data_IF_898631016390
#
_entry.id   IF_898631016390
#
_cell.length_a   1.000
_cell.length_b   1.000
_cell.length_c   1.000
_cell.angle_alpha   90.00
_cell.angle_beta   90.00
_cell.angle_gamma   90.00
#
_symmetry.space_group_name_H-M   'P 1'
#
loop_
_entity.id
_entity.type
_entity.pdbx_description
1 polymer ?
#
# COMPACT_ATOMS: atom_id res chain seq x y z
N UNK A 1 -4.92 -24.48 12.36
CA UNK A 1 -4.55 -23.11 11.71
C UNK A 1 -5.82 -22.62 11.13
N UNK A 2 -6.80 -21.99 11.85
CA UNK A 2 -7.74 -20.75 11.30
C UNK A 2 -7.21 -20.08 10.11
N UNK A 3 -7.81 -19.98 8.69
CA UNK A 3 -7.44 -18.68 8.18
C UNK A 3 -8.81 -17.49 8.47
N UNK A 4 -8.02 -16.02 8.39
CA UNK A 4 -9.08 -15.19 8.82
C UNK A 4 -9.63 -14.82 7.23
N UNK A 5 -11.28 -14.33 7.56
CA UNK A 5 -11.62 -13.58 6.34
C UNK A 5 -11.32 -12.56 5.47
N UNK A 6 -11.13 -11.63 4.40
CA UNK A 6 -11.61 -10.39 4.57
C UNK A 6 -11.99 -9.93 5.41
N UNK A 7 -13.65 -10.30 5.55
CA UNK A 7 -14.58 -9.65 6.30
C UNK A 7 -14.26 -9.35 7.80
N UNK A 8 -13.71 -10.48 8.47
CA UNK A 8 -13.41 -10.61 9.82
C UNK A 8 -12.22 -9.62 10.15
N UNK A 9 -11.19 -9.72 8.98
CA UNK A 9 -10.55 -8.39 9.05
C UNK A 9 -10.66 -7.31 9.24
N UNK A 10 -11.34 -6.94 7.81
CA UNK A 10 -11.67 -5.20 8.07
C UNK A 10 -12.82 -5.45 9.19
N UNK A 11 -13.34 -6.38 9.49
CA UNK A 11 -14.68 -5.88 10.66
C UNK A 11 -13.57 -5.48 12.40
N UNK A 12 -12.47 -6.59 12.21
CA UNK A 12 -11.50 -5.78 13.46
C UNK A 12 -10.35 -4.46 13.71
N UNK A 13 -10.43 -4.23 11.90
CA UNK A 13 -9.39 -2.99 11.27
C UNK A 13 -10.71 -1.68 12.17
N UNK A 14 -11.99 -1.93 11.35
CA UNK A 14 -13.01 -1.09 12.04
C UNK A 14 -13.58 -1.07 13.34
N UNK A 15 -13.43 -1.81 13.98
CA UNK A 15 -13.80 -1.67 15.37
C UNK A 15 -12.64 -1.65 16.38
N UNK A 16 -11.34 -1.31 15.78
CA UNK A 16 -10.35 -1.58 16.64
C UNK A 16 -9.16 -0.16 16.34
N UNK A 17 -9.33 -0.06 15.22
CA UNK A 17 -8.40 0.48 14.42
C UNK A 17 -7.36 -0.24 13.99
N UNK A 18 -6.98 -1.22 13.97
CA UNK A 18 -5.61 -2.27 13.96
C UNK A 18 -6.25 -3.46 13.59
N UNK A 19 -5.08 -4.32 13.78
CA UNK A 19 -4.82 -5.82 12.94
C UNK A 19 -3.64 -6.15 13.63
N UNK A 20 -3.49 -7.49 13.95
CA UNK A 20 -2.87 -8.04 15.01
C UNK A 20 -2.92 -9.55 14.57
N UNK A 21 -2.04 -10.22 13.72
CA UNK A 21 -1.92 -11.94 13.08
C UNK A 21 -2.39 -12.51 14.00
N UNK A 22 -3.73 -13.31 14.78
CA UNK A 22 -3.76 -14.06 15.69
C UNK A 22 -3.16 -15.75 15.67
N UNK A 23 -3.04 -15.81 16.92
CA UNK A 23 -2.07 -16.65 17.02
C UNK A 23 -2.22 -18.17 16.46
N UNK A 24 -4.02 -18.28 16.35
CA UNK A 24 -4.22 -19.24 15.53
C UNK A 24 -4.53 -19.59 14.18
N UNK A 25 -4.05 -18.34 13.85
CA UNK A 25 -3.86 -18.01 12.01
C UNK A 25 -2.81 -17.96 11.09
N UNK A 26 -1.55 -18.03 12.37
CA UNK A 26 -0.23 -17.88 12.02
C UNK A 26 0.38 -19.18 11.97
N UNK A 27 1.20 -19.61 11.05
CA UNK A 27 2.05 -21.16 11.30
C UNK A 27 3.30 -21.36 12.94
N UNK A 28 2.83 -22.75 13.42
CA UNK A 28 3.59 -22.33 14.69
C UNK A 28 4.93 -22.18 14.64
N UNK A 29 5.90 -22.52 13.61
CA UNK A 29 6.90 -22.51 13.18
C UNK A 29 7.01 -21.22 12.10
N UNK A 30 7.77 -20.26 12.26
CA UNK A 30 8.25 -19.77 10.93
C UNK A 30 8.96 -20.52 9.98
N UNK A 31 8.81 -20.36 8.70
CA UNK A 31 9.22 -20.84 7.41
C UNK A 31 10.54 -20.73 7.77
N UNK A 32 11.38 -21.90 7.36
CA UNK A 32 12.87 -20.62 6.66
C UNK A 32 13.12 -20.17 5.34
N UNK A 33 13.81 -18.86 5.88
CA UNK A 33 14.12 -18.53 4.58
C UNK A 33 14.68 -18.93 3.42
N UNK A 34 14.23 -18.70 2.13
CA UNK A 34 14.79 -19.46 1.03
C UNK A 34 14.21 -19.62 -0.29
N UNK A 35 14.47 -20.20 -1.42
CA UNK A 35 14.20 -20.20 -2.67
C UNK A 35 12.43 -20.44 -2.20
N UNK A 36 12.23 -21.81 -1.97
CA UNK A 36 10.89 -22.23 -2.03
C UNK A 36 10.02 -20.76 -0.84
N UNK A 37 9.94 -20.60 0.10
CA UNK A 37 9.49 -19.49 0.79
C UNK A 37 9.53 -17.66 -0.07
N UNK A 38 10.49 -17.58 -1.20
CA UNK A 38 10.38 -16.69 -1.62
C UNK A 38 9.32 -16.90 -2.61
N UNK A 39 9.48 -18.27 -3.29
CA UNK A 39 8.23 -18.24 -4.43
C UNK A 39 6.86 -18.65 -3.72
N UNK A 40 6.91 -19.53 -2.54
CA UNK A 40 5.01 -18.91 -2.27
C UNK A 40 4.65 -17.61 -1.97
N UNK A 41 5.88 -17.16 -0.92
CA UNK A 41 5.25 -15.88 -0.72
C UNK A 41 4.95 -14.53 -2.49
N UNK A 42 6.00 -14.45 -2.94
CA UNK A 42 5.98 -14.15 -4.63
C UNK A 42 4.65 -14.57 -5.13
N UNK A 43 4.19 -15.76 -4.95
CA UNK A 43 2.70 -15.86 -5.44
C UNK A 43 1.47 -15.62 -4.50
N UNK A 44 2.04 -15.91 -3.42
CA UNK A 44 0.48 -15.06 -2.76
C UNK A 44 0.19 -13.55 -3.05
N UNK A 45 1.63 -12.72 -2.92
CA UNK A 45 1.56 -11.30 -3.39
C UNK A 45 1.08 -11.17 -4.96
N UNK A 46 1.57 -12.33 -6.01
CA UNK A 46 1.54 -12.06 -7.32
C UNK A 46 0.25 -12.60 -7.88
N UNK A 47 -0.49 -13.22 -7.32
CA UNK A 47 -1.67 -14.22 -7.97
C UNK A 47 -3.14 -13.46 -7.87
N UNK A 48 -2.55 -12.18 -7.36
CA UNK A 48 -3.90 -10.92 -7.38
C UNK A 48 -4.16 -10.85 -8.93
N UNK A 49 -3.20 -10.55 -10.18
CA UNK A 49 -2.88 -10.37 -11.38
C UNK A 49 -3.54 -11.17 -12.39
N UNK A 50 -3.67 -12.72 -12.05
CA UNK A 50 -3.80 -13.99 -12.90
C UNK A 50 -5.34 -14.17 -12.73
N UNK A 51 -5.68 -13.52 -11.26
CA UNK A 51 -7.11 -13.73 -11.05
C UNK A 51 -8.34 -12.98 -11.21
N UNK A 52 -7.72 -11.22 -11.18
CA UNK A 52 -7.90 -10.39 -12.07
C UNK A 52 -8.64 -10.33 -13.63
N UNK A 53 -7.65 -10.79 -14.32
CA UNK A 53 -7.62 -11.03 -15.67
C UNK A 53 -8.53 -12.01 -16.03
N UNK A 54 -8.29 -13.39 -15.10
CA UNK A 54 -9.71 -14.38 -15.40
C UNK A 54 -11.33 -14.06 -15.02
N UNK A 55 -11.21 -12.73 -14.15
CA UNK A 55 -12.71 -12.51 -13.70
C UNK A 55 -13.17 -11.40 -14.60
N UNK A 56 -12.47 -10.42 -15.17
CA UNK A 56 -12.48 -9.28 -15.70
C UNK A 56 -13.39 -9.76 -16.99
N UNK A 57 -12.88 -10.81 -17.83
CA UNK A 57 -13.55 -10.79 -19.55
C UNK A 57 -15.20 -10.94 -19.11
N UNK A 58 -15.37 -11.74 -18.40
CA UNK A 58 -16.65 -12.42 -17.37
C UNK A 58 -17.18 -11.18 -16.36
N UNK A 59 -17.07 -9.76 -16.95
CA UNK A 59 -17.89 -8.62 -16.16
C UNK A 59 -17.40 -8.73 -14.51
N UNK A 60 -16.87 -9.83 -13.76
CA UNK A 60 -17.05 -10.29 -12.65
C UNK A 60 -16.02 -9.39 -11.56
N UNK A 61 -15.26 -8.73 -12.03
CA UNK A 61 -14.21 -7.99 -11.26
C UNK A 61 -15.04 -7.23 -10.52
N UNK A 62 -15.00 -6.58 -9.65
CA UNK A 62 -15.20 -5.99 -8.78
C UNK A 62 -14.10 -5.22 -7.48
N UNK A 63 -14.73 -4.26 -6.68
CA UNK A 63 -14.02 -3.40 -5.92
C UNK A 63 -13.19 -4.35 -4.95
N UNK A 64 -14.97 -5.04 -4.30
CA UNK A 64 -14.27 -6.19 -3.26
C UNK A 64 -13.47 -7.85 -3.62
N UNK A 65 -14.19 -8.11 -4.81
CA UNK A 65 -13.23 -9.10 -5.19
C UNK A 65 -11.47 -9.05 -5.27
N UNK A 66 -11.10 -7.88 -5.76
CA UNK A 66 -9.85 -7.49 -6.13
C UNK A 66 -9.21 -7.07 -4.77
N UNK A 67 -10.05 -6.64 -3.81
CA UNK A 67 -9.35 -6.54 -1.91
C UNK A 67 -9.41 -7.92 -1.94
N UNK A 68 -10.61 -9.11 -2.12
CA UNK A 68 -10.35 -10.23 -1.69
C UNK A 68 -8.90 -11.51 -2.45
N UNK A 69 -8.32 -10.54 -3.31
CA UNK A 69 -7.43 -11.34 -4.00
C UNK A 69 -6.07 -10.63 -3.54
N UNK A 70 -5.70 -9.46 -3.19
CA UNK A 70 -4.93 -9.01 -2.56
C UNK A 70 -4.40 -9.18 -1.01
N UNK A 71 -5.54 -9.61 -0.65
CA UNK A 71 -5.76 -10.53 1.02
C UNK A 71 -4.58 -11.73 1.13
N UNK A 72 -4.49 -12.09 0.03
CA UNK A 72 -3.70 -13.29 -0.04
C UNK A 72 -2.39 -12.50 0.51
N UNK A 73 -1.74 -11.19 0.38
CA UNK A 73 -0.32 -10.83 1.17
C UNK A 73 -0.52 -11.21 2.33
N UNK A 74 -1.90 -10.66 3.39
CA UNK A 74 -1.71 -10.77 4.62
C UNK A 74 -1.86 -12.28 4.94
N UNK A 75 -2.65 -13.00 4.70
CA UNK A 75 -2.52 -14.74 4.71
C UNK A 75 -1.75 -15.38 4.17
N UNK A 76 -0.80 -15.17 3.04
CA UNK A 76 0.24 -15.73 2.70
C UNK A 76 1.79 -15.33 3.97
N UNK A 77 1.84 -14.31 4.34
CA UNK A 77 2.62 -13.67 5.64
C UNK A 77 2.53 -15.11 6.47
N UNK A 78 0.96 -14.72 6.85
CA UNK A 78 0.54 -15.48 8.37
C UNK A 78 1.01 -17.01 8.42
N UNK A 79 0.61 -18.19 6.80
CA UNK A 79 1.05 -18.94 6.59
C UNK A 79 2.69 -19.69 6.78
N UNK A 80 3.28 -18.53 6.58
CA UNK A 80 4.91 -18.27 6.61
C UNK A 80 5.40 -18.37 8.37
N UNK A 81 4.58 -17.89 9.26
CA UNK A 81 4.64 -17.46 10.47
C UNK A 81 5.59 -16.32 10.93
N UNK A 82 4.86 -15.26 9.59
CA UNK A 82 5.22 -13.71 10.01
C UNK A 82 4.02 -13.27 10.64
N UNK A 83 4.59 -12.49 11.22
CA UNK A 83 3.04 -11.48 11.53
C UNK A 83 2.84 -10.16 11.15
N UNK A 84 1.44 -9.80 10.84
CA UNK A 84 1.37 -8.66 10.14
C UNK A 84 0.44 -7.97 11.21
N UNK A 85 1.06 -6.37 11.68
CA UNK A 85 0.88 -5.83 12.73
C UNK A 85 0.54 -4.60 11.83
N UNK A 86 -0.87 -4.58 11.83
CA UNK A 86 -1.13 -2.79 11.65
C UNK A 86 -1.92 -2.24 12.92
N UNK A 87 -1.80 -0.67 13.16
CA UNK A 87 -2.09 -0.26 14.25
C UNK A 87 -2.33 1.36 13.60
N UNK A 88 -3.24 2.42 14.43
CA UNK A 88 -3.03 3.84 14.23
C UNK A 88 -4.59 4.22 13.55
N UNK A 89 -5.44 4.16 12.94
CA UNK A 89 -6.73 3.93 12.40
C UNK A 89 -7.48 4.55 12.85
N UNK A 90 -7.30 4.87 14.18
CA UNK A 90 -8.54 5.19 15.04
C UNK A 90 -9.30 6.61 14.95
N UNK A 91 -7.71 7.48 14.58
CA UNK A 91 -8.49 8.46 14.26
C UNK A 91 -9.00 8.86 12.77
N UNK A 92 -8.71 8.22 11.69
CA UNK A 92 -9.27 7.72 10.50
C UNK A 92 -10.52 7.66 10.63
N UNK A 93 -10.86 6.28 11.23
CA UNK A 93 -12.28 5.99 11.59
C UNK A 93 -13.48 6.89 12.47
N UNK A 94 -12.85 7.58 13.49
CA UNK A 94 -13.48 9.02 14.06
C UNK A 94 -13.69 10.22 13.14
N UNK A 95 -12.78 10.37 12.09
CA UNK A 95 -13.08 11.74 10.71
C UNK A 95 -14.08 11.29 9.84
N UNK A 96 -13.98 9.74 9.89
CA UNK A 96 -15.11 9.14 8.67
C UNK A 96 -15.33 9.80 7.59
N UNK A 97 -14.26 10.55 6.68
CA UNK A 97 -14.78 10.95 5.36
C UNK A 97 -13.35 10.85 4.68
N UNK A 98 -13.34 11.22 3.33
CA UNK A 98 -11.98 11.28 2.43
C UNK A 98 -10.79 11.65 2.86
N UNK A 99 -9.67 11.25 2.93
CA UNK A 99 -8.21 11.43 3.37
C UNK A 99 -7.03 11.38 1.94
N UNK A 100 -6.31 12.50 2.41
CA UNK A 100 -5.13 11.51 1.28
C UNK A 100 -4.31 11.23 2.24
N UNK A 101 -4.29 9.71 1.84
CA UNK A 101 -2.59 9.08 2.66
C UNK A 101 -1.44 9.12 1.82
N UNK A 102 -0.52 9.50 2.62
CA UNK A 102 0.84 9.21 2.38
C UNK A 102 1.83 8.58 2.82
N UNK A 103 2.17 7.38 1.71
CA UNK A 103 3.08 6.30 2.38
C UNK A 103 4.19 6.08 2.40
N UNK A 104 5.45 5.42 2.84
CA UNK A 104 6.85 5.34 2.24
C UNK A 104 6.71 3.76 1.49
N UNK A 105 7.37 3.84 0.50
CA UNK A 105 7.18 2.53 -0.46
C UNK A 105 9.03 1.82 -0.35
N UNK A 106 8.40 0.65 -0.07
CA UNK A 106 10.01 -0.42 0.21
C UNK A 106 9.63 -0.87 -0.88
N UNK A 107 8.69 -2.21 -1.16
CA UNK A 107 9.02 -3.26 -1.23
C UNK A 107 7.50 -3.63 -2.60
N UNK A 108 7.10 -4.73 -3.46
CA UNK A 108 5.43 -4.81 -3.67
C UNK A 108 4.68 -5.63 -2.31
N UNK A 109 4.84 -5.82 -1.19
CA UNK A 109 4.50 -6.21 -0.19
C UNK A 109 3.13 -5.11 0.03
N UNK A 110 3.68 -4.18 0.33
CA UNK A 110 2.90 -2.76 0.64
C UNK A 110 1.47 -2.39 -0.30
N UNK A 111 2.17 -2.59 -1.76
CA UNK A 111 1.21 -2.42 -2.60
C UNK A 111 -0.17 -3.18 -2.68
N UNK A 112 0.07 -4.49 -2.50
CA UNK A 112 -0.59 -5.65 -2.31
C UNK A 112 -1.73 -5.44 -0.87
N UNK A 113 -0.61 -5.06 0.04
CA UNK A 113 -1.46 -5.46 1.20
C UNK A 113 -2.43 -4.23 2.04
N UNK A 114 -2.20 -2.71 1.44
CA UNK A 114 -2.67 -1.41 1.66
C UNK A 114 -4.11 -1.65 1.24
N UNK A 115 -4.90 -2.43 -0.07
CA UNK A 115 -6.02 -2.18 -0.40
C UNK A 115 -6.76 -3.06 0.49
N UNK A 116 -6.68 -4.12 0.29
CA UNK A 116 -7.48 -4.91 1.83
C UNK A 116 -7.71 -3.87 3.23
N UNK A 117 -6.73 -3.54 3.40
CA UNK A 117 -6.84 -2.85 4.76
C UNK A 117 -7.43 -0.81 4.44
N UNK A 118 -7.09 -0.41 3.71
CA UNK A 118 -7.34 0.98 3.22
C UNK A 118 -8.85 0.62 2.69
N UNK A 119 -9.55 -0.07 2.38
CA UNK A 119 -11.30 -0.35 1.82
C UNK A 119 -11.45 -0.98 2.73
N UNK A 120 -11.01 -0.82 3.78
CA UNK A 120 -11.93 -1.45 5.31
C UNK A 120 -12.46 0.00 5.67
N UNK A 121 -11.73 1.39 5.65
CA UNK A 121 -12.44 2.33 5.57
C UNK A 121 -13.06 3.60 5.01
N UNK A 122 -13.41 2.84 3.30
CA UNK A 122 -14.07 3.40 2.45
C UNK A 122 -13.26 3.28 0.76
N UNK A 123 -13.98 3.66 0.02
CA UNK A 123 -12.99 3.43 -1.45
C UNK A 123 -12.28 4.22 -1.39
N UNK A 124 -11.10 4.20 -2.03
CA UNK A 124 -9.76 4.98 -2.32
C UNK A 124 -9.59 4.85 -4.12
N UNK A 125 -8.83 5.86 -4.20
CA UNK A 125 -7.91 5.74 -5.64
C UNK A 125 -6.20 5.87 -5.23
N UNK A 126 -5.69 5.32 -6.24
CA UNK A 126 -4.28 5.43 -6.09
C UNK A 126 -3.61 5.95 -7.41
N UNK A 127 -2.13 6.47 -7.20
CA UNK A 127 -1.21 6.14 -8.05
C UNK A 127 -0.50 5.47 -8.91
N UNK A 128 -0.34 4.79 -9.76
CA UNK A 128 0.46 3.48 -10.54
C UNK A 128 0.82 3.89 -11.94
N UNK A 129 1.88 3.36 -12.47
CA UNK A 129 2.71 3.89 -13.42
C UNK A 129 1.41 3.09 -14.49
N UNK A 130 1.35 3.79 -15.92
CA UNK A 130 0.40 3.55 -16.57
C UNK A 130 0.81 2.05 -17.70
N UNK A 131 2.16 1.87 -17.29
CA UNK A 131 2.60 0.30 -18.29
C UNK A 131 1.92 -0.76 -17.30
N UNK A 132 1.49 -0.67 -16.12
CA UNK A 132 0.42 -1.35 -15.28
C UNK A 132 -1.21 -1.63 -16.00
N UNK A 133 -1.24 -0.72 -16.45
CA UNK A 133 -3.05 -0.94 -17.21
C UNK A 133 -2.82 -0.98 -18.20
N UNK A 134 -1.80 -0.96 -19.10
CA UNK A 134 -1.42 -1.69 -20.80
C UNK A 134 -0.99 -3.27 -20.33
N UNK A 135 -1.08 -3.80 -19.30
CA UNK A 135 -1.58 -4.86 -19.33
C UNK A 135 -2.17 -5.91 -19.82
N UNK A 136 -1.95 -7.09 -20.21
CA UNK A 136 -3.21 -7.81 -21.05
C UNK A 136 -4.25 -8.04 -19.87
N UNK A 137 -5.71 -7.69 -20.04
CA UNK A 137 -6.68 -8.07 -19.47
C UNK A 137 -6.74 -6.73 -17.77
N UNK A 138 -5.30 -6.10 -17.22
CA UNK A 138 -5.77 -5.30 -16.48
C UNK A 138 -6.09 -4.15 -16.63
N UNK A 139 -6.25 -3.41 -18.21
CA UNK A 139 -6.64 -2.21 -18.67
C UNK A 139 -8.33 -2.13 -18.21
N UNK A 140 -9.09 -2.80 -18.58
CA UNK A 140 -10.43 -2.76 -17.71
C UNK A 140 -10.51 -3.13 -16.06
N UNK A 141 -9.80 -4.01 -15.87
CA UNK A 141 -9.34 -3.75 -14.09
C UNK A 141 -8.69 -2.84 -13.74
N UNK A 142 -8.36 -1.46 -14.53
CA UNK A 142 -7.51 -0.42 -13.42
C UNK A 142 -8.73 1.04 -13.04
N UNK A 143 -10.04 0.56 -13.69
CA UNK A 143 -10.98 1.09 -13.21
C UNK A 143 -12.23 0.71 -11.75
N UNK A 144 -11.70 -0.77 -11.88
CA UNK A 144 -12.24 -0.94 -10.39
C UNK A 144 -11.52 -1.27 -9.27
N UNK A 145 -10.09 -0.86 -10.08
CA UNK A 145 -9.06 -0.84 -8.90
C UNK A 145 -8.96 0.78 -8.64
N UNK A 146 -9.82 1.61 -9.48
CA UNK A 146 -10.02 3.03 -8.91
C UNK A 146 -7.88 3.88 -9.42
N UNK A 147 -7.01 3.18 -10.18
CA UNK A 147 -6.03 3.23 -10.38
C UNK A 147 -5.92 4.64 -11.33
N UNK A 148 -5.10 5.72 -11.15
CA UNK A 148 -4.41 6.61 -11.79
C UNK A 148 -3.31 6.78 -12.62
N UNK A 149 -3.30 6.27 -13.51
CA UNK A 149 -1.87 6.38 -13.96
C UNK A 149 -1.25 7.14 -14.58
N UNK A 150 -0.09 7.11 -14.48
CA UNK A 150 0.96 8.14 -14.60
C UNK A 150 2.23 7.64 -15.88
N UNK A 151 2.68 8.39 -16.81
CA UNK A 151 3.37 8.04 -17.60
C UNK A 151 5.09 7.99 -17.17
N UNK A 152 4.99 8.75 -16.35
CA UNK A 152 7.00 8.90 -16.03
C UNK A 152 7.82 9.69 -16.77
N UNK A 153 6.94 10.21 -17.75
CA UNK A 153 7.97 10.78 -19.28
C UNK A 153 7.51 12.05 -19.08
N UNK A 154 6.42 12.70 -19.06
CA UNK A 154 6.16 13.75 -18.40
C UNK A 154 5.91 14.30 -17.18
N UNK A 155 7.02 14.76 -16.37
CA UNK A 155 6.36 15.19 -14.98
C UNK A 155 5.14 16.10 -14.66
N UNK A 156 5.18 17.08 -15.78
CA UNK A 156 4.34 17.97 -15.73
C UNK A 156 2.71 17.98 -15.73
N UNK A 157 2.88 16.65 -17.17
CA UNK A 157 1.55 16.04 -17.44
C UNK A 157 1.14 15.35 -16.37
N UNK A 158 1.95 14.40 -15.39
CA UNK A 158 1.68 13.61 -14.91
C UNK A 158 1.09 14.33 -13.78
N UNK A 159 1.85 15.50 -13.07
CA UNK A 159 1.13 16.19 -11.99
C UNK A 159 -0.03 16.87 -12.15
N UNK A 160 -0.27 17.79 -13.00
CA UNK A 160 -1.49 17.62 -14.16
C UNK A 160 -2.88 16.91 -13.80
N UNK A 161 -2.38 15.67 -14.15
CA UNK A 161 -3.51 14.76 -13.87
C UNK A 161 -3.59 14.08 -12.73
N UNK A 162 -2.86 14.25 -11.67
CA UNK A 162 -2.57 13.78 -10.52
C UNK A 162 -3.70 14.84 -9.99
N UNK A 163 -3.31 15.87 -10.00
CA UNK A 163 -3.77 17.35 -9.27
C UNK A 163 -5.82 17.18 -10.16
N UNK A 164 -5.79 17.33 -10.85
CA UNK A 164 -6.99 17.56 -11.79
C UNK A 164 -7.77 15.79 -11.24
N UNK A 165 -7.59 14.82 -11.61
CA UNK A 165 -8.12 13.43 -11.07
C UNK A 165 -8.17 13.39 -9.69
N UNK A 166 -7.44 13.28 -8.93
CA UNK A 166 -6.98 13.11 -7.62
C UNK A 166 -8.11 14.31 -6.68
N UNK A 167 -8.17 15.58 -7.40
CA UNK A 167 -9.44 16.33 -6.35
C UNK A 167 -10.50 15.94 -7.03
N UNK A 168 -11.32 15.46 -8.60
CA UNK A 168 -12.54 14.53 -8.63
C UNK A 168 -13.02 13.18 -7.86
N UNK A 169 -11.54 12.80 -7.66
CA UNK A 169 -11.99 11.54 -7.04
C UNK A 169 -12.29 11.71 -5.43
N UNK A 170 -11.29 12.85 -4.72
CA UNK A 170 -11.75 13.39 -3.69
C UNK A 170 -13.27 13.82 -3.37
N UNK A 171 -13.50 14.71 -4.16
CA UNK A 171 -14.68 15.69 -4.07
C UNK A 171 -15.83 14.05 -4.61
N UNK A 172 -15.68 13.36 -5.03
CA UNK A 172 -16.37 12.24 -5.49
C UNK A 172 -16.52 11.08 -3.91
N UNK A 173 -15.75 11.19 -2.96
CA UNK A 173 -15.87 10.55 -1.40
C UNK A 173 -14.70 9.28 -1.87
N UNK A 174 -13.53 9.42 -2.24
CA UNK A 174 -12.52 8.76 -2.54
C UNK A 174 -11.43 9.37 -1.50
N UNK A 175 -10.79 8.24 -1.02
CA UNK A 175 -9.39 8.34 -0.58
C UNK A 175 -8.56 8.60 -1.21
N UNK A 176 -7.92 9.16 -1.18
CA UNK A 176 -6.40 9.20 -1.94
C UNK A 176 -5.28 8.25 -1.72
N UNK A 177 -4.05 7.38 -2.20
CA UNK A 177 -3.18 6.95 -1.77
C UNK A 177 -1.63 7.37 -2.57
N UNK A 178 -0.56 8.04 -2.09
CA UNK A 178 0.16 8.34 -2.81
C UNK A 178 1.64 7.80 -1.94
N UNK A 179 2.61 7.43 -2.65
CA UNK A 179 3.83 6.94 -2.37
C UNK A 179 4.74 7.85 -2.69
N UNK A 180 5.47 8.91 -1.69
CA UNK A 180 5.78 10.42 -2.27
C UNK A 180 7.05 10.33 -2.59
N UNK A 181 7.89 9.31 -2.42
CA UNK A 181 9.39 8.72 -3.09
C UNK A 181 8.91 8.43 -4.06
N UNK A 182 7.52 8.30 -5.11
CA UNK A 182 7.92 7.63 -6.63
C UNK A 182 8.04 6.72 -7.17
N UNK A 183 9.03 5.69 -6.33
CA UNK A 183 9.58 4.26 -6.12
C UNK A 183 10.01 4.02 -5.72
N UNK A 184 10.53 2.54 -5.15
CA UNK A 184 10.84 1.87 -3.97
C UNK A 184 12.18 1.94 -3.41
N UNK A 185 12.14 2.46 -2.23
CA UNK A 185 13.49 2.69 -1.66
C UNK A 185 13.60 2.26 -0.39
N UNK A 186 14.58 1.97 0.07
CA UNK A 186 15.27 1.11 1.79
C UNK A 186 15.30 2.34 2.28
N UNK A 187 15.68 3.60 1.93
CA UNK A 187 15.84 5.06 2.50
C UNK A 187 14.65 5.66 2.33
N UNK A 188 14.33 6.27 3.65
CA UNK A 188 13.53 7.15 3.46
C UNK A 188 14.20 8.30 3.89
N UNK A 189 13.84 9.15 1.99
CA UNK A 189 14.58 10.26 2.41
C UNK A 189 14.02 11.86 2.05
N UNK A 190 14.04 12.77 2.34
CA UNK A 190 13.22 13.79 2.19
C UNK A 190 13.84 14.43 1.41
N UNK A 191 15.12 14.54 0.18
CA UNK A 191 15.35 14.62 -0.83
C UNK A 191 14.34 14.06 -1.69
N UNK A 192 14.15 12.30 -1.66
CA UNK A 192 12.86 11.44 -2.52
C UNK A 192 11.41 12.07 -2.21
N UNK A 193 11.40 12.78 -0.92
CA UNK A 193 9.94 13.03 -0.68
C UNK A 193 9.36 14.21 -1.35
N UNK A 194 8.48 13.95 -2.69
CA UNK A 194 7.75 14.88 -3.17
C UNK A 194 6.53 15.84 -2.48
N UNK A 195 6.10 16.93 -2.70
CA UNK A 195 5.07 17.72 -2.13
C UNK A 195 4.06 17.16 -2.94
N UNK A 196 3.56 16.22 -4.37
CA UNK A 196 2.60 16.57 -4.95
C UNK A 196 1.22 15.94 -4.12
N UNK A 197 1.39 14.97 -3.28
CA UNK A 197 0.40 14.81 -1.99
C UNK A 197 -0.25 15.88 -1.37
N UNK A 198 1.06 16.81 -0.19
CA UNK A 198 0.13 18.06 0.17
C UNK A 198 -0.41 19.01 -1.02
N UNK A 199 -0.26 18.82 -2.06
CA UNK A 199 -0.69 20.27 -3.04
C UNK A 199 -1.68 19.57 -3.62
N UNK A 200 -1.93 18.36 -3.86
CA UNK A 200 -3.32 17.55 -4.26
C UNK A 200 -4.08 17.42 -2.92
N UNK A 201 -4.05 17.86 -1.62
CA UNK A 201 -4.65 17.42 0.09
C UNK A 201 -5.00 19.51 -0.06
N UNK A 202 -4.49 20.29 -0.14
CA UNK A 202 -4.87 21.79 -0.61
C UNK A 202 -5.22 21.91 -1.40
N UNK A 203 -5.35 21.54 -2.38
CA UNK A 203 -6.15 21.65 -3.42
C UNK A 203 -7.33 20.99 -3.90
N UNK A 204 -7.72 19.79 -3.09
CA UNK A 204 -8.84 19.11 -2.87
C UNK A 204 -9.07 19.38 -1.87
N UNK A 205 -8.64 20.52 -0.61
CA UNK A 205 -9.31 20.62 0.78
C UNK A 205 -9.59 19.21 1.69
N UNK A 206 -8.91 18.60 1.71
CA UNK A 206 -8.96 17.08 2.17
C UNK A 206 -7.83 16.94 3.26
N UNK A 207 -7.92 16.61 4.46
CA UNK A 207 -6.75 16.67 5.05
C UNK A 207 -5.82 14.91 4.65
N UNK A 208 -4.32 15.20 5.11
CA UNK A 208 -3.45 14.56 5.42
C UNK A 208 -3.48 13.17 6.29
N UNK A 209 -3.46 11.98 6.01
CA UNK A 209 -2.62 10.83 6.58
C UNK A 209 -1.59 10.14 6.56
N UNK A 210 -0.55 10.43 7.27
CA UNK A 210 0.98 9.74 7.04
C UNK A 210 0.56 8.27 7.42
N UNK A 211 0.76 7.59 6.05
CA UNK A 211 0.96 5.96 6.75
C UNK A 211 2.50 5.00 6.56
N UNK A 212 3.00 4.54 7.33
CA UNK A 212 4.43 4.42 7.25
C UNK A 212 4.41 2.67 7.59
N UNK A 213 4.82 1.80 6.37
CA UNK A 213 4.99 0.39 6.24
C UNK A 213 6.60 0.27 6.36
N UNK A 214 6.81 -0.92 7.17
CA UNK A 214 7.82 -1.54 7.29
C UNK A 214 7.76 -3.14 6.33
N UNK A 215 7.90 -3.54 5.32
CA UNK A 215 8.22 -4.63 4.26
C UNK A 215 9.62 -5.32 3.82
N UNK A 216 10.78 -4.98 4.87
CA UNK A 216 11.95 -5.85 4.71
C UNK A 216 12.01 -6.90 4.33
N UNK A 217 10.64 -7.54 4.52
CA UNK A 217 10.45 -9.25 4.87
C UNK A 217 10.36 -9.42 3.41
N UNK A 218 10.05 -8.90 2.51
CA UNK A 218 10.30 -8.89 0.86
C UNK A 218 11.20 -7.76 -0.01
N UNK A 219 12.65 -7.32 0.10
CA UNK A 219 13.29 -6.41 -0.44
C UNK A 219 13.38 -6.54 -2.10
N UNK A 220 13.60 -5.56 -2.59
CA UNK A 220 13.94 -5.56 -3.98
C UNK A 220 15.21 -6.26 -4.30
N UNK A 221 14.94 -7.28 -5.45
CA UNK A 221 16.53 -7.83 -5.88
C UNK A 221 17.17 -6.92 -6.65
N UNK A 222 18.43 -6.82 -6.02
CA UNK A 222 19.49 -6.18 -6.34
C UNK A 222 20.70 -6.46 -6.84
N UNK A 223 20.48 -8.07 -7.16
CA UNK A 223 21.79 -8.69 -7.93
C UNK A 223 21.26 -9.81 -8.91
N UNK A 224 22.24 -10.30 -9.33
CA UNK A 224 21.36 -11.99 -10.25
C UNK A 224 21.45 -11.37 -11.49
N UNK A 225 21.05 -12.74 -12.68
CA UNK A 225 20.72 -12.74 -13.53
C UNK A 225 19.31 -11.82 -14.09
N UNK A 226 18.51 -12.80 -12.86
CA UNK A 226 17.31 -12.43 -13.33
C UNK A 226 16.80 -11.26 -12.67
N UNK A 227 17.63 -10.29 -12.19
CA UNK A 227 17.18 -8.75 -11.45
C UNK A 227 16.40 -7.82 -12.48
N UNK A 228 16.82 -8.01 -13.94
CA UNK A 228 15.50 -7.17 -14.91
C UNK A 228 14.23 -7.94 -15.27
N UNK A 229 13.93 -8.67 -14.68
CA UNK A 229 12.43 -9.63 -14.49
C UNK A 229 11.88 -9.77 -13.72
N UNK A 230 12.98 -10.16 -12.30
CA UNK A 230 12.61 -9.97 -11.08
C UNK A 230 12.83 -9.19 -10.27
N UNK A 231 13.16 -8.19 -10.57
CA UNK A 231 13.57 -6.83 -9.57
C UNK A 231 12.80 -6.72 -8.16
N UNK A 232 11.28 -6.98 -8.40
CA UNK A 232 10.27 -6.99 -7.26
C UNK A 232 9.96 -7.65 -6.54
N UNK A 233 11.10 -9.50 -6.82
CA UNK A 233 10.60 -10.49 -6.13
C UNK A 233 11.97 -10.72 -5.31
N UNK A 234 12.61 -9.86 -4.70
CA UNK A 234 13.77 -10.15 -3.67
C UNK A 234 13.51 -11.19 -2.42
N UNK A 235 14.96 -11.99 -2.14
CA UNK A 235 14.29 -12.87 -1.14
C UNK A 235 13.79 -12.94 0.30
N UNK A 236 12.84 -13.86 0.52
CA UNK A 236 11.81 -13.40 1.71
C UNK A 236 12.79 -13.57 2.74
N UNK A 237 12.77 -12.60 3.93
CA UNK A 237 13.38 -12.81 5.10
C UNK A 237 12.00 -12.93 5.84
N UNK A 238 11.55 -14.44 6.55
CA UNK A 238 10.74 -14.60 7.88
C UNK A 238 11.17 -14.18 8.49
N UNK A 239 12.24 -14.35 9.18
CA UNK A 239 12.51 -13.44 10.23
C UNK A 239 11.84 -12.37 10.69
N UNK A 240 11.18 -11.23 10.09
CA UNK A 240 10.99 -10.25 9.89
C UNK A 240 9.33 -10.05 9.29
N UNK A 241 8.69 -9.27 10.89
CA UNK A 241 7.17 -9.09 10.71
C UNK A 241 7.08 -7.91 9.70
N UNK A 242 5.95 -8.06 8.90
CA UNK A 242 4.84 -6.61 8.60
C UNK A 242 4.36 -5.84 9.61
N UNK A 243 4.76 -4.54 9.46
CA UNK A 243 4.14 -3.47 10.01
C UNK A 243 3.02 -2.50 9.18
N UNK A 244 2.58 -1.98 9.72
CA UNK A 244 1.88 -0.51 9.13
C UNK A 244 1.53 0.11 10.39
N UNK A 245 1.94 1.48 10.15
CA UNK A 245 1.32 2.31 11.05
C UNK A 245 0.68 3.55 10.54
N UNK A 246 -0.88 4.05 10.98
CA UNK A 246 -1.22 5.07 10.61
C UNK A 246 -1.21 5.95 11.36
N UNK A 247 -0.79 7.33 11.17
CA UNK A 247 -0.32 8.61 11.64
C UNK A 247 -1.76 9.02 12.14
N UNK A 248 -1.87 10.40 12.45
CA UNK A 248 -2.87 10.65 12.96
C UNK A 248 -3.39 11.85 11.71
N UNK A 249 -4.58 12.14 11.77
CA UNK A 249 -5.31 13.09 10.50
C UNK A 249 -4.92 14.55 10.59
N UNK A 250 -3.78 14.73 10.14
CA UNK A 250 -3.29 16.42 9.92
C UNK A 250 -4.63 17.08 9.06
N UNK A 251 -5.42 17.82 9.82
CA UNK A 251 -6.47 18.98 8.92
C UNK A 251 -5.60 20.02 8.21
N UNK A 252 -6.86 19.71 6.71
CA UNK A 252 -6.46 20.35 5.55
C UNK A 252 -5.70 21.90 5.87
N UNK A 253 -4.69 22.29 5.06
CA UNK A 253 -3.69 23.54 5.25
C UNK A 253 -3.15 23.35 3.70
N UNK A 254 -2.10 24.67 4.55
CA UNK A 254 -1.36 24.90 3.09
C UNK A 254 -0.37 23.68 2.80
N UNK A 255 -0.05 23.34 1.76
CA UNK A 255 0.87 22.11 1.58
C UNK A 255 2.13 22.11 2.13
N UNK A 256 2.82 23.05 1.85
CA UNK A 256 3.96 23.29 2.89
C UNK A 256 4.08 22.77 4.27
N UNK A 257 3.13 23.09 5.45
CA UNK A 257 2.61 22.59 6.41
C UNK A 257 2.17 21.26 6.10
N UNK A 258 1.55 20.94 5.41
CA UNK A 258 0.94 19.25 5.42
C UNK A 258 2.29 18.84 5.25
N UNK A 259 2.59 18.95 4.07
CA UNK A 259 4.42 18.22 3.61
C UNK A 259 5.29 18.16 5.25
N UNK A 260 5.48 19.05 5.68
CA UNK A 260 6.25 19.27 6.79
C UNK A 260 5.96 18.06 7.37
N UNK A 261 4.73 18.34 8.40
CA UNK A 261 4.18 17.42 9.41
C UNK A 261 4.43 16.01 8.96
N UNK A 262 3.36 15.82 8.17
CA UNK A 262 3.49 14.18 7.44
C UNK A 262 4.83 13.96 7.60
N UNK A 263 6.50 14.69 6.57
CA UNK A 263 6.86 13.70 6.73
C UNK A 263 7.74 13.46 8.26
N UNK A 264 7.61 14.85 8.77
CA UNK A 264 8.41 14.35 10.47
C UNK A 264 7.51 13.20 11.32
N UNK A 265 6.29 13.28 11.31
CA UNK A 265 5.71 12.15 11.87
C UNK A 265 6.21 10.80 11.23
N UNK A 266 6.35 10.64 9.79
CA UNK A 266 6.85 9.48 8.70
C UNK A 266 8.07 8.98 9.22
N UNK A 267 8.69 9.91 9.54
CA UNK A 267 10.10 9.81 10.02
C UNK A 267 10.45 9.46 11.13
N UNK A 268 10.35 10.06 12.13
CA UNK A 268 10.13 9.85 13.42
C UNK A 268 9.52 7.83 13.65
N UNK A 269 8.33 7.83 13.52
CA UNK A 269 7.99 6.58 13.32
C UNK A 269 9.03 5.73 12.54
N UNK A 270 9.51 5.56 11.65
CA UNK A 270 10.34 4.81 10.94
C UNK A 270 11.41 4.80 11.50
N UNK A 271 12.31 6.03 12.14
CA UNK A 271 13.25 5.67 13.54
C UNK A 271 13.26 4.70 14.15
N UNK A 272 11.49 4.81 14.80
CA UNK A 272 11.27 4.07 15.93
C UNK A 272 11.21 2.90 15.24
N UNK A 273 11.51 2.42 14.46
CA UNK A 273 11.35 1.18 13.86
C UNK A 273 12.87 0.05 13.35
N UNK A 274 13.71 1.28 13.83
CA UNK A 274 14.87 1.15 13.52
C UNK A 274 15.16 0.96 11.56
N UNK A 275 14.42 1.45 11.07
CA UNK A 275 14.13 2.28 9.40
C UNK A 275 15.16 3.36 9.35
N UNK A 276 16.14 3.01 8.11
CA UNK A 276 17.15 4.11 8.10
C UNK A 276 16.25 5.57 7.16
N UNK A 277 16.47 6.47 7.72
CA UNK A 277 15.75 7.81 7.39
C UNK A 277 16.78 8.91 7.51
N UNK A 278 16.66 9.40 6.39
CA UNK A 278 17.61 10.61 5.36
C UNK A 278 16.52 11.93 5.83
N UNK A 279 16.86 12.79 6.72
CA UNK A 279 16.48 14.23 6.65
C UNK A 279 16.99 15.53 6.08
#
# INVERSE_FOLDING_TARGET
MRTTTLSDFQSELRATGGYRTHDDCRALKRAKSGALTTLRYSWALTRVFPYCAFVEPFGKLTTDLWAQFCFSSITGAEKLGMNVIIEGFKDCIAYGGPVLYLCNHMSMTETILLPPTLLAFGPFSYVAKASLAHLPFLEKAADHMRMVPISRVSPREDLMNILKTGTERISGGDSFLIFPQGTRCEVFSRKRYSSIGAKLAERAGCPVVPIVVDTRCQPTRKTGILRKVLKDFGPVDTSKDIRVACGPVIPCGKSKDLHEAAFDWMAQKLESWDLPVER
#
